data_IF_378262774025
#
_entry.id   IF_378262774025
#
_cell.length_a   1.000
_cell.length_b   1.000
_cell.length_c   1.000
_cell.angle_alpha   90.00
_cell.angle_beta   90.00
_cell.angle_gamma   90.00
#
_symmetry.space_group_name_H-M   'P 1'
#
loop_
_entity.id
_entity.type
_entity.pdbx_description
1 polymer ?
#
# COMPACT_ATOMS: atom_id res chain seq x y z
N UNK A 1 39.54 51.92 -31.84
CA UNK A 1 39.89 50.62 -30.83
C UNK A 1 39.15 50.37 -29.89
N UNK A 2 38.63 49.37 -29.98
CA UNK A 2 37.76 48.22 -28.83
C UNK A 2 37.94 49.18 -27.39
N UNK A 3 36.16 49.71 -27.39
CA UNK A 3 35.32 49.35 -26.27
C UNK A 3 35.00 48.29 -25.56
N UNK A 4 35.40 47.65 -24.59
CA UNK A 4 35.24 45.92 -24.11
C UNK A 4 33.74 45.79 -23.91
N UNK A 5 32.75 45.38 -24.34
CA UNK A 5 31.88 44.52 -24.11
C UNK A 5 31.66 43.81 -23.12
N UNK A 6 32.13 43.50 -21.77
CA UNK A 6 31.84 42.41 -21.10
C UNK A 6 30.84 41.92 -20.54
N UNK A 7 30.23 40.84 -21.57
CA UNK A 7 28.85 39.95 -21.26
C UNK A 7 29.70 39.40 -20.12
N UNK A 8 28.95 39.16 -18.96
CA UNK A 8 29.30 37.98 -18.02
C UNK A 8 28.09 37.18 -18.38
N UNK A 9 28.68 35.78 -18.35
CA UNK A 9 28.26 34.86 -18.49
C UNK A 9 28.42 33.95 -17.36
N UNK A 10 26.72 32.99 -16.58
CA UNK A 10 27.13 31.82 -16.02
C UNK A 10 26.15 32.27 -14.57
N UNK A 11 25.18 32.60 -14.79
CA UNK A 11 23.88 31.94 -13.69
C UNK A 11 24.38 30.78 -14.30
N UNK A 12 24.40 29.42 -13.07
CA UNK A 12 23.79 28.25 -13.48
C UNK A 12 22.59 28.25 -13.34
N UNK A 13 22.15 27.61 -14.39
CA UNK A 13 20.41 27.06 -14.44
C UNK A 13 21.01 26.00 -12.96
N UNK A 14 19.53 26.41 -12.09
CA UNK A 14 19.13 25.68 -10.61
C UNK A 14 19.38 24.32 -11.45
N UNK A 15 19.87 23.22 -11.93
CA UNK A 15 19.18 21.71 -12.23
C UNK A 15 18.10 21.77 -10.82
N UNK A 16 17.31 21.47 -11.76
CA UNK A 16 15.92 21.10 -10.98
C UNK A 16 15.92 20.16 -10.16
N UNK A 17 16.35 20.33 -8.77
CA UNK A 17 16.04 18.86 -7.92
C UNK A 17 15.70 17.75 -8.10
N UNK A 18 14.89 17.24 -8.88
CA UNK A 18 14.30 15.97 -9.22
C UNK A 18 13.81 15.68 -7.46
N UNK A 19 12.82 16.20 -7.50
CA UNK A 19 11.94 15.42 -6.09
C UNK A 19 12.04 13.96 -6.34
N UNK A 20 12.23 13.53 -5.11
CA UNK A 20 12.94 12.05 -5.01
C UNK A 20 11.64 11.18 -4.80
N UNK A 21 11.00 10.82 -5.41
CA UNK A 21 9.11 9.53 -5.81
C UNK A 21 9.45 8.99 -4.10
N UNK A 22 8.50 9.11 -3.06
CA UNK A 22 7.97 8.83 -2.17
C UNK A 22 7.54 7.20 -2.29
N UNK A 23 7.33 6.97 -3.31
CA UNK A 23 7.00 5.21 -3.59
C UNK A 23 7.94 5.05 -4.98
N UNK A 24 8.29 3.86 -4.68
CA UNK A 24 8.95 2.97 -5.99
C UNK A 24 8.24 2.48 -7.09
N UNK A 25 8.65 2.19 -8.30
CA UNK A 25 7.77 1.28 -9.21
C UNK A 25 7.52 0.35 -8.24
N UNK A 26 8.53 -0.61 -8.12
CA UNK A 26 8.35 -2.04 -7.00
C UNK A 26 7.57 -1.99 -5.94
N UNK A 27 6.91 -0.69 -5.37
CA UNK A 27 5.96 -0.70 -4.25
C UNK A 27 6.64 -0.31 -3.08
N UNK A 28 7.83 -0.37 -3.06
CA UNK A 28 9.12 0.05 -2.09
C UNK A 28 8.75 1.90 -1.88
N UNK A 29 8.84 1.81 -0.30
CA UNK A 29 8.78 3.40 0.27
C UNK A 29 9.59 3.86 0.36
N UNK A 30 10.68 5.05 -0.39
CA UNK A 30 11.45 5.57 0.52
C UNK A 30 11.39 6.91 1.68
N UNK A 31 10.98 6.12 2.27
CA UNK A 31 10.57 6.32 4.11
C UNK A 31 11.41 5.93 5.00
N UNK A 32 12.76 6.83 6.01
CA UNK A 32 13.47 6.05 6.87
C UNK A 32 12.47 6.83 8.22
N UNK A 33 12.25 6.02 9.00
CA UNK A 33 11.58 6.89 10.24
C UNK A 33 12.66 6.75 11.33
N UNK A 34 13.14 8.12 11.51
CA UNK A 34 14.24 8.70 12.10
C UNK A 34 13.19 8.92 13.49
N UNK A 35 14.33 8.65 14.76
CA UNK A 35 14.07 9.42 15.81
C UNK A 35 12.89 8.70 16.43
N UNK A 36 12.71 7.25 16.87
CA UNK A 36 11.61 6.71 17.02
C UNK A 36 12.13 6.61 18.86
N UNK A 37 12.02 6.91 19.64
CA UNK A 37 12.18 6.89 21.43
C UNK A 37 11.63 5.74 21.71
N UNK A 38 10.81 5.45 21.10
CA UNK A 38 10.49 3.84 22.13
C UNK A 38 10.64 2.87 21.35
N UNK A 39 11.82 2.83 20.96
CA UNK A 39 12.43 1.24 20.53
C UNK A 39 12.02 -0.13 21.20
N UNK A 40 11.60 0.14 22.66
CA UNK A 40 10.76 -0.81 23.14
C UNK A 40 9.49 -1.66 22.74
N UNK A 41 9.13 -1.19 21.89
CA UNK A 41 7.95 -1.64 21.53
C UNK A 41 8.18 -2.36 20.57
N UNK A 42 9.36 -2.42 19.67
CA UNK A 42 9.46 -3.69 19.03
C UNK A 42 9.81 -4.98 19.28
N UNK A 43 10.40 -4.87 20.68
CA UNK A 43 11.05 -6.21 21.31
C UNK A 43 9.30 -6.91 22.23
N UNK A 44 8.34 -5.45 22.58
CA UNK A 44 6.93 -6.37 23.34
C UNK A 44 6.38 -6.89 21.92
N UNK A 45 6.48 -6.54 21.04
CA UNK A 45 5.79 -7.63 19.97
C UNK A 45 7.24 -8.36 19.04
N UNK A 46 7.75 -9.24 19.61
CA UNK A 46 9.18 -9.98 19.20
C UNK A 46 8.59 -10.88 18.06
N UNK A 47 7.17 -11.53 17.88
CA UNK A 47 6.58 -12.47 17.00
C UNK A 47 6.76 -11.73 15.47
N UNK A 48 6.02 -10.72 15.66
CA UNK A 48 5.81 -9.60 14.34
C UNK A 48 7.65 -9.41 14.09
N UNK A 49 8.21 -9.13 14.86
CA UNK A 49 9.77 -8.43 14.62
C UNK A 49 10.27 -9.45 14.10
N UNK A 50 10.32 -10.73 14.61
CA UNK A 50 11.09 -12.35 13.76
C UNK A 50 10.34 -12.56 12.17
N UNK A 51 9.36 -12.86 12.19
CA UNK A 51 8.62 -13.12 10.57
C UNK A 51 8.86 -11.57 9.97
N UNK A 52 9.56 -10.53 10.30
CA UNK A 52 9.18 -9.26 9.60
C UNK A 52 10.91 -9.46 8.99
N UNK A 53 12.43 -9.49 9.86
CA UNK A 53 13.52 -9.89 9.64
C UNK A 53 13.37 -10.75 8.11
N UNK A 54 15.08 -9.65 7.59
CA UNK A 54 15.17 -10.80 6.46
C UNK A 54 15.58 -12.18 6.51
N UNK A 55 15.53 -13.21 6.09
CA UNK A 55 15.23 -14.61 5.51
C UNK A 55 16.93 -14.88 6.24
N UNK A 56 17.49 -14.55 6.15
CA UNK A 56 19.37 -14.53 6.63
C UNK A 56 19.04 -14.13 8.35
N UNK A 57 19.04 -13.14 9.07
CA UNK A 57 18.86 -12.99 10.16
C UNK A 57 17.65 -13.99 11.21
N UNK A 58 16.50 -14.93 10.22
CA UNK A 58 15.67 -15.61 10.42
C UNK A 58 16.47 -16.90 10.43
N UNK A 59 16.76 -17.14 9.25
CA UNK A 59 17.91 -18.81 9.56
C UNK A 59 18.90 -18.81 10.70
N UNK A 60 19.77 -17.60 10.85
CA UNK A 60 20.60 -17.08 11.75
C UNK A 60 20.05 -17.36 13.37
N UNK A 61 18.53 -16.77 13.57
CA UNK A 61 17.99 -17.08 15.17
C UNK A 61 17.35 -18.04 15.16
N UNK A 62 17.18 -18.70 14.76
CA UNK A 62 16.68 -20.07 14.30
C UNK A 62 17.60 -21.06 14.65
N UNK A 63 18.88 -21.06 14.14
CA UNK A 63 20.30 -22.17 14.84
C UNK A 63 20.42 -21.59 16.02
N UNK A 64 20.50 -20.20 16.48
CA UNK A 64 21.01 -19.85 17.77
C UNK A 64 20.54 -20.62 18.35
N UNK A 65 18.86 -20.35 18.63
CA UNK A 65 17.87 -20.33 19.56
C UNK A 65 18.18 -21.94 20.23
N UNK A 66 18.20 -22.76 19.10
CA UNK A 66 18.18 -24.34 19.32
C UNK A 66 19.68 -24.67 19.72
N UNK A 67 20.96 -24.08 19.06
CA UNK A 67 22.19 -24.45 19.96
C UNK A 67 22.41 -23.84 21.36
N UNK A 68 21.37 -23.19 21.99
CA UNK A 68 21.57 -21.88 22.92
C UNK A 68 20.62 -23.36 24.19
N UNK A 69 19.78 -23.65 23.56
CA UNK A 69 18.67 -24.44 24.36
C UNK A 69 19.88 -25.76 24.85
N UNK A 70 19.99 -26.31 23.17
CA UNK A 70 20.76 -27.74 23.38
C UNK A 70 22.44 -27.43 24.75
N UNK A 71 22.91 -26.44 24.45
CA UNK A 71 24.06 -25.86 25.15
C UNK A 71 23.55 -25.51 27.09
N UNK A 72 22.65 -25.08 27.17
CA UNK A 72 21.80 -24.48 28.35
C UNK A 72 21.32 -26.14 29.09
N UNK A 73 20.69 -26.93 28.62
CA UNK A 73 20.37 -27.90 28.98
C UNK A 73 21.57 -29.15 29.30
N UNK A 74 22.60 -28.90 27.92
CA UNK A 74 23.37 -29.94 27.96
C UNK A 74 24.49 -29.77 29.29
N UNK A 75 24.64 -28.22 29.56
CA UNK A 75 25.59 -27.22 30.77
C UNK A 75 24.71 -28.31 31.80
N UNK A 76 23.55 -28.18 32.19
CA UNK A 76 22.73 -28.70 33.39
C UNK A 76 22.90 -30.42 33.76
N UNK A 77 22.81 -30.77 32.77
CA UNK A 77 23.19 -32.42 32.70
C UNK A 77 24.28 -32.84 32.94
N UNK A 78 25.59 -31.78 32.53
CA UNK A 78 27.18 -32.46 32.92
C UNK A 78 26.81 -31.64 34.21
N UNK A 79 26.05 -30.54 34.73
CA UNK A 79 26.58 -30.12 35.92
C UNK A 79 25.61 -30.80 37.28
N UNK A 80 24.79 -31.65 37.04
CA UNK A 80 23.88 -32.69 37.83
C UNK A 80 25.01 -34.03 37.74
N UNK A 81 25.67 -34.77 36.78
CA UNK A 81 26.40 -35.67 36.54
C UNK A 81 27.76 -35.18 37.29
N UNK A 82 28.42 -34.03 37.16
CA UNK A 82 28.88 -33.60 38.22
C UNK A 82 28.94 -33.27 39.52
N UNK A 83 27.92 -32.82 39.88
CA UNK A 83 27.42 -32.57 41.78
C UNK A 83 27.12 -34.03 42.07
N UNK A 84 27.06 -34.94 41.34
CA UNK A 84 26.81 -36.29 42.06
C UNK A 84 27.78 -37.36 42.39
N UNK A 85 29.10 -36.95 41.55
CA UNK A 85 30.13 -37.59 41.27
C UNK A 85 30.02 -38.53 40.25
N UNK A 86 28.79 -38.50 39.46
CA UNK A 86 28.87 -39.83 38.52
C UNK A 86 30.33 -39.66 37.68
N UNK A 87 31.31 -38.43 37.16
CA UNK A 87 32.30 -38.17 36.37
C UNK A 87 33.14 -38.92 37.24
N UNK A 88 33.36 -39.52 38.48
CA UNK A 88 34.55 -39.53 39.05
C UNK A 88 34.59 -41.29 39.21
N UNK A 89 33.14 -41.89 39.61
CA UNK A 89 33.05 -43.18 39.26
C UNK A 89 33.13 -43.68 37.63
N UNK A 90 33.69 -43.43 36.86
CA UNK A 90 33.33 -43.78 35.77
C UNK A 90 34.05 -45.51 35.65
N UNK A 91 33.09 -46.64 35.16
CA UNK A 91 33.61 -48.15 35.41
C UNK A 91 33.44 -48.48 36.50
N UNK A 92 32.70 -48.11 37.47
CA UNK A 92 32.86 -48.70 38.48
C UNK A 92 31.54 -49.42 38.38
N UNK A 93 31.42 -50.55 38.61
CA UNK A 93 30.12 -51.61 38.73
C UNK A 93 29.52 -51.41 39.46
N UNK A 94 29.64 -50.91 40.78
CA UNK A 94 28.57 -50.75 42.10
C UNK A 94 27.62 -49.42 41.58
N UNK A 95 28.09 -48.54 41.10
CA UNK A 95 27.64 -47.40 40.97
C UNK A 95 26.84 -47.12 39.81
N UNK A 96 25.94 -46.50 39.79
CA UNK A 96 24.77 -46.76 38.56
C UNK A 96 23.95 -45.00 38.32
N UNK A 97 25.17 -44.42 37.31
CA UNK A 97 24.96 -43.28 37.03
C UNK A 97 23.17 -42.65 36.93
N UNK A 98 23.11 -41.09 36.93
CA UNK A 98 22.02 -40.59 36.67
C UNK A 98 21.73 -40.90 35.60
N UNK A 99 23.13 -40.73 33.92
CA UNK A 99 22.45 -41.11 32.71
C UNK A 99 23.74 -41.80 32.54
N UNK A 100 23.16 -43.34 31.77
CA UNK A 100 24.38 -44.25 31.61
C UNK A 100 25.20 -43.56 30.27
N UNK A 101 26.50 -43.26 30.12
CA UNK A 101 27.38 -43.29 29.19
C UNK A 101 27.89 -41.81 29.11
N UNK A 102 27.78 -41.31 29.96
CA UNK A 102 28.25 -39.33 29.96
C UNK A 102 29.31 -39.50 30.63
N UNK A 103 30.45 -39.26 29.95
CA UNK A 103 31.79 -39.29 30.02
C UNK A 103 32.61 -38.35 30.06
N UNK A 104 31.43 -36.96 29.97
CA UNK A 104 31.94 -35.91 29.82
C UNK A 104 31.02 -34.64 29.56
N UNK A 105 31.54 -33.40 29.03
CA UNK A 105 30.93 -32.21 28.53
C UNK A 105 30.04 -32.67 27.01
N UNK A 106 30.73 -33.56 26.13
CA UNK A 106 30.38 -33.27 25.02
C UNK A 106 29.17 -34.43 25.04
N UNK A 107 29.71 -35.42 25.76
CA UNK A 107 28.61 -36.31 25.89
C UNK A 107 26.96 -35.75 26.41
N UNK A 108 27.22 -35.17 27.12
CA UNK A 108 25.94 -34.01 28.34
C UNK A 108 25.16 -33.75 26.61
N UNK A 109 26.05 -32.93 25.95
CA UNK A 109 25.47 -31.85 25.29
C UNK A 109 25.11 -32.80 24.06
N UNK A 110 25.17 -34.02 23.60
CA UNK A 110 24.70 -35.69 22.63
C UNK A 110 23.24 -35.54 23.26
N UNK A 111 23.68 -36.01 24.50
CA UNK A 111 22.33 -36.56 25.21
C UNK A 111 21.18 -34.93 25.07
N UNK A 112 21.62 -33.93 25.72
CA UNK A 112 20.62 -32.74 25.28
C UNK A 112 20.04 -32.91 24.00
N UNK A 113 20.56 -32.94 23.03
CA UNK A 113 20.21 -33.36 22.17
C UNK A 113 19.01 -33.99 21.80
N UNK A 114 19.77 -35.30 22.07
CA UNK A 114 18.92 -36.46 21.75
C UNK A 114 17.19 -36.29 22.57
N UNK A 115 17.26 -35.93 23.73
CA UNK A 115 16.34 -35.88 24.35
C UNK A 115 15.65 -34.61 23.96
N UNK A 116 15.85 -33.59 23.60
CA UNK A 116 15.21 -31.80 22.87
C UNK A 116 14.44 -32.57 21.83
N UNK A 117 15.03 -32.88 21.05
CA UNK A 117 14.57 -33.23 19.48
C UNK A 117 14.19 -34.55 19.31
N UNK A 118 14.04 -35.29 20.84
CA UNK A 118 13.50 -36.73 20.58
C UNK A 118 13.39 -37.62 19.88
N UNK A 119 15.16 -37.62 19.66
CA UNK A 119 15.72 -39.29 18.77
C UNK A 119 15.99 -39.80 19.50
N UNK A 120 16.70 -39.67 20.39
CA UNK A 120 16.83 -40.82 21.66
C UNK A 120 17.49 -42.54 21.08
N UNK A 121 18.61 -41.82 20.89
CA UNK A 121 19.66 -42.99 19.93
C UNK A 121 19.24 -44.44 21.32
N UNK A 122 19.40 -44.33 22.52
CA UNK A 122 19.15 -45.30 23.59
C UNK A 122 20.74 -45.77 23.84
N UNK A 123 21.70 -45.06 23.69
CA UNK A 123 22.90 -45.33 24.51
C UNK A 123 23.37 -44.71 25.11
N UNK A 124 22.13 -43.50 25.71
CA UNK A 124 22.49 -42.21 26.76
C UNK A 124 21.11 -42.53 27.37
N UNK A 125 21.04 -43.42 28.72
CA UNK A 125 19.28 -43.46 28.98
C UNK A 125 19.63 -43.14 30.42
N UNK A 126 18.31 -42.02 31.20
CA UNK A 126 18.43 -42.07 32.28
C UNK A 126 18.17 -42.86 33.04
N UNK A 127 18.72 -43.17 34.06
CA UNK A 127 18.34 -44.07 35.73
C UNK A 127 16.95 -43.23 36.59
N UNK A 128 16.54 -44.35 37.42
CA UNK A 128 15.92 -43.83 38.57
C UNK A 128 16.51 -43.47 39.86
N UNK A 129 18.04 -43.53 39.45
CA UNK A 129 18.82 -43.15 41.08
C UNK A 129 18.80 -41.69 41.45
N UNK A 130 18.62 -41.15 40.26
CA UNK A 130 18.18 -39.15 40.29
C UNK A 130 17.39 -39.10 40.28
N UNK A 131 16.42 -38.59 41.34
CA UNK A 131 15.26 -37.14 41.09
C UNK A 131 15.68 -36.27 40.38
N UNK A 132 16.67 -35.69 40.40
CA UNK A 132 17.04 -34.14 40.23
C UNK A 132 17.09 -33.98 38.35
N UNK A 133 17.50 -35.31 37.84
CA UNK A 133 17.66 -35.66 36.57
C UNK A 133 16.43 -35.81 35.89
N UNK A 134 14.70 -36.47 36.68
CA UNK A 134 14.12 -36.84 35.82
C UNK A 134 13.43 -35.49 36.07
N UNK A 135 12.95 -34.56 36.93
CA UNK A 135 12.90 -33.14 37.45
C UNK A 135 13.62 -32.38 36.18
N UNK A 136 14.71 -32.63 35.83
CA UNK A 136 15.61 -31.30 34.54
C UNK A 136 14.78 -32.24 32.76
N UNK A 137 14.88 -33.79 33.19
CA UNK A 137 14.27 -34.52 31.45
C UNK A 137 12.23 -33.25 31.58
N UNK A 138 11.71 -33.63 32.61
CA UNK A 138 10.63 -33.04 32.41
C UNK A 138 10.42 -31.37 32.21
N UNK A 139 11.07 -30.85 33.18
CA UNK A 139 11.29 -29.21 31.96
C UNK A 139 11.56 -28.91 30.86
N UNK A 140 13.05 -30.19 30.69
CA UNK A 140 13.65 -30.01 29.21
C UNK A 140 12.51 -30.37 28.19
N UNK A 141 11.88 -31.41 28.45
CA UNK A 141 10.54 -31.66 27.28
C UNK A 141 9.79 -30.76 27.17
N UNK A 142 8.78 -29.74 28.24
CA UNK A 142 8.50 -29.38 28.08
C UNK A 142 8.39 -27.96 27.51
N UNK A 143 9.92 -27.21 27.88
CA UNK A 143 10.20 -25.76 27.43
C UNK A 143 10.60 -26.19 25.78
N UNK A 144 11.48 -27.14 25.42
CA UNK A 144 11.95 -27.82 23.94
C UNK A 144 10.29 -28.02 23.55
N UNK A 145 9.39 -28.63 23.61
CA UNK A 145 8.24 -28.39 23.02
C UNK A 145 7.89 -27.07 22.86
N UNK A 146 7.74 -26.25 23.43
CA UNK A 146 7.25 -24.76 23.43
C UNK A 146 8.29 -23.78 22.30
N UNK A 147 9.65 -23.71 22.59
CA UNK A 147 10.27 -23.31 21.56
C UNK A 147 10.43 -24.03 20.37
N UNK A 148 10.17 -25.44 20.47
CA UNK A 148 10.04 -25.56 18.99
C UNK A 148 8.74 -25.23 18.46
N UNK A 149 7.72 -25.37 19.31
CA UNK A 149 6.39 -24.44 18.60
C UNK A 149 6.38 -23.41 17.92
N UNK A 150 6.78 -22.33 19.37
CA UNK A 150 7.40 -21.22 18.58
C UNK A 150 8.00 -20.82 17.57
N UNK A 151 9.04 -21.46 17.01
CA UNK A 151 10.00 -21.54 15.85
C UNK A 151 9.43 -22.16 14.51
N UNK A 152 8.59 -23.41 14.61
CA UNK A 152 8.34 -23.76 13.43
C UNK A 152 6.79 -22.89 13.48
N UNK A 153 5.92 -22.29 14.21
CA UNK A 153 5.07 -21.18 14.14
C UNK A 153 5.60 -19.97 13.53
N UNK A 154 6.99 -19.22 13.82
CA UNK A 154 7.42 -18.57 13.39
C UNK A 154 7.70 -18.74 11.79
N UNK A 155 8.30 -19.72 11.05
CA UNK A 155 8.66 -20.30 10.24
C UNK A 155 7.09 -20.40 8.97
N UNK A 156 6.21 -21.39 9.67
CA UNK A 156 5.04 -21.29 8.55
C UNK A 156 3.93 -20.15 8.88
N UNK A 157 4.51 -18.77 9.37
CA UNK A 157 3.43 -18.00 9.33
C UNK A 157 4.56 -16.91 8.09
N UNK A 158 6.14 -16.86 8.39
CA UNK A 158 6.94 -16.38 7.26
C UNK A 158 6.53 -16.98 5.87
N UNK A 159 7.07 -18.01 5.89
CA UNK A 159 6.29 -19.01 4.55
C UNK A 159 5.27 -18.38 3.92
N UNK A 160 4.05 -18.78 4.61
CA UNK A 160 3.49 -18.08 4.24
C UNK A 160 2.41 -16.82 3.63
N UNK A 161 3.53 -15.25 3.82
CA UNK A 161 2.89 -14.38 4.43
C UNK A 161 3.36 -14.23 2.72
N UNK A 162 2.01 -13.44 2.27
CA UNK A 162 1.61 -13.38 0.70
C UNK A 162 2.36 -12.51 -0.01
N UNK A 163 3.74 -11.65 0.64
CA UNK A 163 4.34 -10.51 0.21
C UNK A 163 4.85 -11.04 -1.19
N UNK A 164 5.26 -12.69 -2.12
CA UNK A 164 5.69 -12.61 -3.08
C UNK A 164 4.87 -12.68 -4.04
N UNK A 165 3.16 -12.56 -3.53
CA UNK A 165 2.17 -12.92 -4.37
C UNK A 165 1.63 -11.15 -4.85
N UNK A 166 2.42 -10.16 -3.80
CA UNK A 166 2.16 -8.93 -4.84
C UNK A 166 3.48 -8.47 -6.12
N UNK A 167 4.10 -9.64 -5.90
CA UNK A 167 5.70 -9.39 -6.79
C UNK A 167 4.59 -9.82 -8.49
N UNK A 168 3.44 -10.62 -8.52
CA UNK A 168 3.13 -11.24 -9.58
C UNK A 168 1.80 -10.13 -9.81
N UNK A 169 1.40 -9.27 -9.36
CA UNK A 169 0.74 -8.39 -9.65
C UNK A 169 1.76 -7.41 -10.36
N UNK A 170 1.16 -6.85 -11.32
CA UNK A 170 1.66 -6.06 -12.71
C UNK A 170 0.94 -4.90 -12.41
N UNK A 171 1.58 -3.64 -12.48
CA UNK A 171 0.90 -2.33 -13.00
C UNK A 171 1.98 -1.55 -14.30
N UNK A 172 1.31 -1.00 -15.40
CA UNK A 172 1.74 -0.50 -16.20
C UNK A 172 3.20 0.54 -16.00
N UNK A 173 3.80 0.44 -16.88
CA UNK A 173 4.83 1.21 -16.74
C UNK A 173 4.68 2.98 -16.97
N UNK A 174 3.61 2.99 -17.52
CA UNK A 174 3.31 4.63 -17.52
C UNK A 174 2.07 4.63 -17.63
N UNK A 175 1.56 5.45 -16.77
CA UNK A 175 -0.04 6.08 -17.19
C UNK A 175 -0.46 7.04 -18.20
N UNK A 176 -1.63 7.19 -18.68
CA UNK A 176 -1.83 7.74 -20.06
C UNK A 176 -2.89 8.77 -19.78
N UNK A 177 -3.42 9.59 -20.19
CA UNK A 177 -4.59 10.53 -20.55
C UNK A 177 -4.82 10.77 -21.72
N UNK A 178 -6.37 10.29 -22.39
CA UNK A 178 -6.65 10.50 -23.27
C UNK A 178 -8.35 10.53 -22.78
N UNK A 179 -8.89 11.17 -24.43
CA UNK A 179 -10.46 11.32 -24.11
C UNK A 179 -11.38 10.24 -24.32
N UNK A 180 -11.89 9.86 -23.25
CA UNK A 180 -13.01 8.76 -23.52
C UNK A 180 -14.41 8.90 -23.56
N UNK A 181 -15.19 8.49 -24.35
CA UNK A 181 -16.77 8.94 -24.30
C UNK A 181 -16.75 10.55 -24.22
N UNK A 182 -15.69 11.14 -24.59
CA UNK A 182 -16.16 12.79 -24.82
C UNK A 182 -15.67 13.62 -23.58
N UNK A 183 -15.08 12.69 -22.78
CA UNK A 183 -14.38 13.13 -21.11
C UNK A 183 -12.93 12.41 -20.79
N UNK A 184 -12.42 13.41 -20.42
CA UNK A 184 -10.58 13.28 -20.17
C UNK A 184 -10.63 12.47 -19.19
N UNK A 185 -9.57 11.20 -19.18
CA UNK A 185 -9.50 9.91 -18.20
C UNK A 185 -8.25 9.84 -18.21
N UNK A 186 -7.86 9.69 -16.91
CA UNK A 186 -6.80 9.53 -16.48
C UNK A 186 -6.39 7.77 -16.24
N UNK A 187 -5.31 7.11 -16.86
CA UNK A 187 -5.66 5.71 -17.00
C UNK A 187 -4.44 4.91 -16.75
N UNK A 188 -4.06 4.09 -16.08
CA UNK A 188 -3.62 2.79 -15.87
C UNK A 188 -3.75 1.55 -15.89
N UNK A 189 -2.59 0.38 -16.02
CA UNK A 189 -3.17 -0.87 -16.46
C UNK A 189 -2.42 -1.29 -15.61
N UNK A 190 -3.68 -2.83 -15.06
CA UNK A 190 -3.00 -3.64 -13.88
C UNK A 190 -3.39 -5.11 -14.54
N UNK A 191 -2.38 -5.93 -14.13
CA UNK A 191 -3.02 -7.25 -13.74
C UNK A 191 -2.16 -8.58 -13.21
N UNK A 192 -2.19 -9.52 -13.11
CA UNK A 192 -2.14 -10.73 -12.56
C UNK A 192 -1.35 -11.47 -13.76
N UNK A 193 -0.16 -12.26 -13.08
CA UNK A 193 0.42 -13.12 -13.79
C UNK A 193 0.14 -14.55 -13.61
N UNK A 194 -0.56 -14.35 -12.69
CA UNK A 194 -1.38 -15.68 -12.00
C UNK A 194 -2.59 -16.12 -12.47
N UNK A 195 -2.74 -17.64 -12.84
CA UNK A 195 -4.13 -18.11 -13.49
C UNK A 195 -4.78 -18.27 -11.78
N UNK A 196 -4.31 -18.08 -10.54
CA UNK A 196 -5.13 -18.37 -9.26
C UNK A 196 -6.08 -16.59 -8.96
N UNK A 197 -6.98 -16.29 -8.30
CA UNK A 197 -7.88 -14.89 -8.51
C UNK A 197 -6.96 -14.38 -6.86
N UNK A 198 -7.43 -12.82 -7.17
CA UNK A 198 -7.52 -12.47 -5.79
C UNK A 198 -8.22 -12.04 -5.79
N UNK A 199 -9.44 -12.55 -4.39
CA UNK A 199 -10.30 -12.13 -3.94
C UNK A 199 -10.74 -11.25 -3.30
N UNK A 200 -11.95 -10.41 -3.61
CA UNK A 200 -11.96 -9.00 -3.14
C UNK A 200 -11.14 -8.30 -3.51
N UNK A 201 -11.04 -8.25 -4.76
CA UNK A 201 -9.73 -7.36 -5.47
C UNK A 201 -10.15 -5.80 -5.55
N UNK A 202 -9.51 -4.88 -4.63
CA UNK A 202 -9.94 -3.63 -5.09
C UNK A 202 -8.74 -2.47 -4.90
N UNK A 203 -9.33 -1.39 -6.15
CA UNK A 203 -7.89 -0.42 -6.11
C UNK A 203 -8.23 0.89 -5.84
N UNK A 204 -7.22 1.24 -5.05
CA UNK A 204 -7.43 2.65 -4.68
C UNK A 204 -5.82 3.33 -5.31
N UNK A 205 -6.16 4.93 -5.37
CA UNK A 205 -4.84 5.60 -5.67
C UNK A 205 -4.91 7.11 -5.05
N UNK A 206 -3.68 7.24 -4.85
CA UNK A 206 -3.95 8.56 -3.71
C UNK A 206 -2.65 9.52 -4.98
N UNK A 207 -3.20 10.47 -4.77
CA UNK A 207 -2.35 11.95 -5.47
C UNK A 207 -1.49 12.30 -4.15
N UNK A 208 -0.39 12.49 -4.07
CA UNK A 208 0.56 12.87 -3.46
C UNK A 208 1.68 14.02 -4.14
N UNK A 209 1.29 15.85 -3.43
CA UNK A 209 1.72 16.84 -4.25
C UNK A 209 1.41 17.40 -2.32
N UNK A 210 3.19 18.47 -2.22
CA UNK A 210 2.97 19.31 -1.56
C UNK A 210 1.80 20.72 -1.84
N UNK A 211 0.95 20.94 -0.85
CA UNK A 211 -0.28 21.93 -0.48
C UNK A 211 0.42 23.12 0.62
N UNK A 212 0.19 24.12 -0.12
CA UNK A 212 0.03 25.44 1.01
C UNK A 212 -1.51 25.70 1.39
N UNK A 213 -1.85 25.93 2.50
CA UNK A 213 -3.44 25.98 2.74
C UNK A 213 -3.35 27.60 2.56
N UNK A 214 -4.80 28.43 2.64
CA UNK A 214 -5.18 29.84 2.93
C UNK A 214 -4.92 30.44 3.78
N UNK A 215 -4.68 29.59 4.91
CA UNK A 215 -3.89 30.03 6.39
C UNK A 215 -2.29 30.01 6.51
N UNK A 216 -2.20 29.62 5.34
CA UNK A 216 -0.31 29.40 5.36
C UNK A 216 -0.03 28.75 5.66
N UNK A 217 -0.36 27.00 6.02
CA UNK A 217 -0.14 25.89 6.52
C UNK A 217 0.94 25.39 5.26
N UNK A 218 2.23 24.88 5.47
CA UNK A 218 2.29 23.98 4.60
C UNK A 218 2.69 22.27 4.88
N UNK A 219 1.77 21.76 3.93
CA UNK A 219 1.75 20.11 3.92
C UNK A 219 2.90 19.41 3.03
N UNK A 220 3.91 18.88 3.25
CA UNK A 220 5.09 18.50 2.46
C UNK A 220 4.23 17.52 1.07
N UNK A 221 3.74 16.17 1.93
CA UNK A 221 2.86 14.86 1.33
C UNK A 221 1.46 15.18 1.49
N UNK A 222 1.19 15.83 1.14
CA UNK A 222 -0.46 16.09 1.27
C UNK A 222 -0.94 14.49 0.05
N UNK A 223 -1.94 14.18 0.83
CA UNK A 223 -2.84 12.90 -0.12
C UNK A 223 -3.79 12.98 -0.07
N UNK A 224 -3.99 13.17 -1.39
CA UNK A 224 -5.86 13.37 -1.43
C UNK A 224 -6.26 12.51 -2.40
N UNK A 225 -7.23 11.68 -2.25
CA UNK A 225 -7.79 10.23 -2.66
C UNK A 225 -8.18 10.76 -3.91
N UNK A 226 -7.82 10.40 -5.00
CA UNK A 226 -8.43 10.08 -6.58
C UNK A 226 -9.72 9.00 -7.14
N UNK A 227 -10.63 9.50 -7.18
CA UNK A 227 -12.08 8.45 -7.43
C UNK A 227 -10.93 7.16 -8.91
N UNK A 228 -11.50 6.02 -8.48
CA UNK A 228 -11.40 4.91 -9.38
C UNK A 228 -12.33 4.72 -9.48
N UNK A 229 -13.37 4.81 -9.13
CA UNK A 229 -14.59 4.08 -8.92
C UNK A 229 -15.30 3.42 -7.78
N UNK A 230 -14.83 4.13 -6.63
CA UNK A 230 -15.31 3.80 -5.30
C UNK A 230 -17.01 4.00 -4.96
N UNK A 231 -17.62 5.62 -5.49
CA UNK A 231 -19.28 5.82 -5.64
C UNK A 231 -19.91 4.78 -6.19
N UNK A 232 -19.52 4.30 -7.34
CA UNK A 232 -20.03 3.41 -8.31
C UNK A 232 -19.98 1.73 -7.81
N UNK A 233 -18.62 1.55 -6.97
CA UNK A 233 -18.16 -0.02 -6.44
C UNK A 233 -17.64 -0.47 -7.98
N UNK A 234 -17.10 0.14 -8.71
CA UNK A 234 -16.31 -0.38 -10.00
C UNK A 234 -14.85 -0.33 -9.36
N UNK A 235 -14.40 0.12 -8.36
CA UNK A 235 -13.34 -0.47 -7.59
C UNK A 235 -12.72 -1.35 -7.22
N UNK A 236 -13.70 -2.55 -7.45
CA UNK A 236 -14.08 -3.91 -6.37
C UNK A 236 -13.59 -4.54 -7.79
N UNK A 237 -12.68 -4.98 -8.14
CA UNK A 237 -12.03 -5.72 -9.67
C UNK A 237 -12.49 -6.98 -9.50
N UNK A 238 -13.19 -7.16 -11.16
CA UNK A 238 -12.68 -9.03 -11.30
C UNK A 238 -11.54 -9.18 -11.85
N UNK A 239 -10.65 -8.89 -11.11
CA UNK A 239 -8.95 -9.40 -12.10
C UNK A 239 -8.68 -10.77 -12.76
N UNK A 240 -9.06 -10.92 -13.76
CA UNK A 240 -8.62 -12.38 -14.35
C UNK A 240 -7.73 -11.54 -15.74
N UNK A 241 -8.28 -10.75 -16.73
CA UNK A 241 -7.12 -10.47 -17.71
C UNK A 241 -7.12 -9.23 -17.53
N UNK A 242 -5.76 -8.40 -17.77
CA UNK A 242 -5.30 -6.92 -17.52
C UNK A 242 -6.32 -6.05 -17.71
N UNK A 243 -6.52 -5.32 -16.84
CA UNK A 243 -7.84 -4.50 -16.96
C UNK A 243 -7.00 -2.81 -16.97
N UNK A 244 -8.10 -2.10 -17.23
CA UNK A 244 -7.26 0.01 -17.37
C UNK A 244 -8.21 0.27 -16.36
N UNK A 245 -7.74 0.68 -15.55
CA UNK A 245 -8.04 1.44 -14.48
C UNK A 245 -8.78 2.73 -14.79
N UNK A 246 -9.90 3.36 -14.64
CA UNK A 246 -9.92 4.82 -15.29
C UNK A 246 -10.39 5.82 -14.71
N UNK A 247 -9.67 6.71 -13.72
CA UNK A 247 -10.17 8.04 -13.22
C UNK A 247 -10.80 9.04 -14.35
N UNK A 248 -12.27 9.60 -13.98
CA UNK A 248 -12.54 10.23 -14.91
C UNK A 248 -11.76 11.86 -14.19
N UNK A 249 -11.28 12.60 -15.10
CA UNK A 249 -11.07 13.95 -14.32
C UNK A 249 -12.34 14.81 -14.78
N UNK A 250 -13.30 14.88 -13.62
CA UNK A 250 -14.61 15.64 -13.20
C UNK A 250 -14.00 16.75 -12.40
N UNK A 251 -14.89 17.85 -12.11
CA UNK A 251 -14.62 19.33 -11.41
C UNK A 251 -13.79 18.97 -10.01
N UNK A 252 -14.21 17.41 -9.17
CA UNK A 252 -13.89 16.88 -8.07
C UNK A 252 -12.36 16.83 -8.28
N UNK A 253 -11.91 16.03 -9.26
CA UNK A 253 -10.80 15.87 -9.80
C UNK A 253 -9.50 16.72 -9.34
N UNK A 254 -8.21 16.50 -8.64
CA UNK A 254 -7.06 17.57 -8.70
C UNK A 254 -6.44 17.82 -10.21
N UNK A 255 -6.99 17.27 -11.04
CA UNK A 255 -6.28 16.70 -12.54
C UNK A 255 -7.28 18.01 -13.14
N UNK A 256 -8.47 18.47 -12.62
CA UNK A 256 -9.69 19.48 -13.16
C UNK A 256 -9.14 21.08 -14.36
N UNK A 257 -7.89 21.44 -13.28
CA UNK A 257 -7.18 22.66 -13.58
C UNK A 257 -5.87 22.29 -14.97
N UNK A 258 -5.68 21.19 -15.06
CA UNK A 258 -3.67 20.51 -15.14
C UNK A 258 -4.04 20.23 -17.08
N UNK A 259 -3.46 21.49 -17.75
CA UNK A 259 -3.41 21.16 -19.33
C UNK A 259 -2.08 20.02 -19.52
N UNK A 260 -2.04 19.87 -20.88
CA UNK A 260 -0.91 19.13 -21.24
C UNK A 260 0.37 19.82 -20.80
N UNK A 261 0.66 21.07 -21.05
CA UNK A 261 2.11 21.76 -21.14
C UNK A 261 2.05 21.93 -19.02
N UNK A 262 1.18 22.01 -18.73
CA UNK A 262 1.18 22.07 -16.84
C UNK A 262 1.67 21.34 -16.38
N UNK A 263 1.11 20.24 -16.66
CA UNK A 263 1.57 18.31 -16.23
C UNK A 263 2.95 18.24 -16.40
N UNK A 264 3.80 18.66 -17.57
CA UNK A 264 5.32 18.60 -17.36
C UNK A 264 5.75 19.29 -16.47
N UNK A 265 5.40 20.48 -15.93
CA UNK A 265 5.67 21.83 -14.91
C UNK A 265 5.48 21.05 -13.17
N UNK A 266 4.46 20.53 -13.90
CA UNK A 266 3.97 19.81 -11.94
C UNK A 266 4.70 18.90 -11.64
N UNK A 267 4.80 19.22 -9.77
CA UNK A 267 5.69 18.09 -9.36
C UNK A 267 4.64 16.81 -8.34
N UNK A 268 4.35 16.59 -9.07
CA UNK A 268 3.21 15.36 -8.57
C UNK A 268 3.25 14.08 -9.01
N UNK A 269 2.79 12.94 -7.78
CA UNK A 269 3.32 11.89 -7.86
C UNK A 269 1.68 11.07 -7.19
N UNK A 270 1.23 10.08 -7.92
CA UNK A 270 0.28 9.16 -7.92
C UNK A 270 0.66 7.90 -7.63
N UNK A 271 -0.01 7.64 -6.23
CA UNK A 271 0.33 6.35 -5.47
C UNK A 271 -0.73 5.38 -6.09
N UNK A 272 -0.67 4.54 -6.86
CA UNK A 272 -1.55 3.35 -6.43
C UNK A 272 -1.46 2.07 -5.86
N UNK A 273 -2.50 1.58 -5.47
CA UNK A 273 -2.43 0.37 -4.34
C UNK A 273 -3.86 -0.57 -4.82
N UNK A 274 -3.04 -1.97 -5.02
CA UNK A 274 -4.06 -2.85 -5.46
C UNK A 274 -4.36 -3.80 -4.02
N UNK A 275 -5.52 -3.98 -3.04
CA UNK A 275 -5.65 -4.76 -2.27
C UNK A 275 -6.56 -5.72 -2.58
N UNK A 276 -6.30 -7.33 -1.82
CA UNK A 276 -7.03 -8.08 -1.81
C UNK A 276 -6.77 -9.77 -1.22
N UNK A 277 -7.60 -10.83 -0.97
CA UNK A 277 -6.87 -11.39 -0.54
C UNK A 277 -6.46 -12.54 -1.34
N UNK A 278 -4.89 -13.49 -0.98
CA UNK A 278 -4.90 -14.55 -1.82
C UNK A 278 -5.45 -16.07 -2.06
N UNK A 279 -6.43 -16.33 -2.66
CA UNK A 279 -6.97 -17.44 -2.58
C UNK A 279 -6.97 -18.53 -1.85
N UNK A 280 -5.60 -19.42 -2.16
CA UNK A 280 -5.10 -20.47 -1.34
C UNK A 280 -4.49 -19.85 0.28
N UNK A 281 -4.39 -19.15 0.50
CA UNK A 281 -4.00 -18.60 2.05
C UNK A 281 -5.17 -17.84 2.57
N UNK A 282 -6.08 -17.02 2.09
CA UNK A 282 -7.15 -16.44 2.79
C UNK A 282 -6.71 -14.90 3.43
N UNK A 283 -4.77 -14.90 3.41
CA UNK A 283 -4.24 -13.62 3.65
C UNK A 283 -4.86 -12.50 2.99
N UNK A 284 -4.86 -11.54 3.13
CA UNK A 284 -4.83 -10.07 1.90
C UNK A 284 -3.08 -9.82 1.91
N UNK A 285 -3.12 -9.44 0.92
CA UNK A 285 -2.18 -8.59 -0.12
C UNK A 285 -2.40 -7.43 -0.38
N UNK A 286 -1.18 -6.57 -0.64
CA UNK A 286 -1.01 -5.29 -1.02
C UNK A 286 -0.19 -4.96 -1.82
N UNK A 287 0.01 -5.11 -2.84
CA UNK A 287 0.75 -4.23 -4.43
C UNK A 287 0.29 -2.49 -4.55
N UNK A 288 1.88 -2.47 -4.51
CA UNK A 288 2.15 -0.55 -5.02
C UNK A 288 2.76 -0.44 -6.02
N UNK A 289 2.71 0.47 -6.87
CA UNK A 289 3.42 0.94 -7.46
C UNK A 289 2.91 2.72 -7.51
N UNK A 290 3.53 3.72 -8.19
CA UNK A 290 3.85 4.95 -8.09
C UNK A 290 3.62 5.61 -9.58
N UNK A 291 3.36 6.60 -10.06
CA UNK A 291 3.45 7.16 -11.03
C UNK A 291 3.61 8.86 -10.81
N UNK A 292 5.24 9.29 -11.63
CA UNK A 292 5.14 10.65 -11.18
C UNK A 292 5.11 11.49 -12.73
N UNK A 293 5.14 12.84 -12.79
CA UNK A 293 4.65 13.68 -13.47
C UNK A 293 5.15 13.39 -14.97
N UNK A 294 6.48 13.18 -14.92
CA UNK A 294 7.09 12.32 -16.37
C UNK A 294 6.74 11.18 -16.73
N UNK A 295 6.15 9.84 -15.94
CA UNK A 295 5.32 8.70 -16.19
C UNK A 295 4.06 8.55 -16.60
N UNK A 296 3.64 10.57 -16.58
CA UNK A 296 2.24 10.19 -17.13
C UNK A 296 2.28 10.73 -18.50
N UNK A 297 1.94 10.32 -19.67
CA UNK A 297 2.14 10.23 -21.22
C UNK A 297 0.44 10.88 -21.34
N UNK A 298 0.03 12.58 -22.17
CA UNK A 298 -0.63 12.71 -22.32
C UNK A 298 -0.98 12.65 -23.80
N UNK A 299 -2.14 12.15 -24.16
CA UNK A 299 -2.62 11.78 -25.55
C UNK A 299 -2.28 10.12 -26.07
N UNK A 300 -2.19 9.41 -24.96
CA UNK A 300 -1.59 8.22 -25.21
C UNK A 300 -2.93 7.38 -24.62
N UNK A 301 -3.03 5.89 -25.54
CA UNK A 301 -3.88 4.62 -25.32
C UNK A 301 -2.94 3.94 -24.83
N UNK A 302 -3.65 2.68 -24.25
CA UNK A 302 -2.81 1.04 -24.02
C UNK A 302 -3.34 0.68 -25.44
N UNK A 303 -2.04 -0.14 -25.60
CA UNK A 303 -2.47 -0.88 -26.84
C UNK A 303 -2.87 -2.15 -26.14
N UNK A 304 -4.16 -3.09 -27.12
CA UNK A 304 -5.16 -3.64 -26.79
C UNK A 304 -3.77 -5.14 -26.61
N UNK A 305 -4.68 -6.17 -25.30
CA UNK A 305 -3.63 -7.02 -25.05
C UNK A 305 -4.64 -8.81 -25.35
N UNK A 306 -5.61 -8.68 -25.46
CA UNK A 306 -6.56 -9.87 -25.58
C UNK A 306 -7.03 -10.19 -26.98
N UNK A 307 -6.44 -10.96 -27.48
CA UNK A 307 -6.92 -12.15 -28.56
C UNK A 307 -7.69 -13.14 -28.25
N UNK A 308 -9.12 -13.30 -29.25
CA UNK A 308 -9.60 -14.43 -29.55
C UNK A 308 -8.47 -16.02 -29.88
N UNK A 309 -8.29 -17.08 -29.79
CA UNK A 309 -7.30 -18.00 -29.78
C UNK A 309 -8.21 -19.40 -29.85
N UNK A 310 -8.82 -19.97 -30.55
CA UNK A 310 -9.55 -21.44 -30.86
C UNK A 310 -10.34 -21.67 -29.39
N UNK A 311 -11.33 -20.74 -29.08
CA UNK A 311 -12.14 -20.68 -28.01
C UNK A 311 -11.74 -20.19 -26.85
N UNK A 312 -10.51 -20.13 -26.10
CA UNK A 312 -10.09 -19.30 -25.59
C UNK A 312 -9.46 -17.72 -25.77
N UNK A 313 -9.65 -16.91 -24.54
CA UNK A 313 -9.06 -15.56 -24.66
C UNK A 313 -7.48 -15.71 -23.98
N UNK A 314 -6.68 -15.13 -25.07
CA UNK A 314 -5.20 -15.16 -24.78
C UNK A 314 -4.58 -13.87 -24.45
N UNK A 315 -4.10 -13.76 -23.79
CA UNK A 315 -3.61 -12.72 -23.26
C UNK A 315 -1.83 -12.49 -23.72
N UNK A 316 -1.59 -11.39 -24.46
CA UNK A 316 -0.23 -11.05 -24.48
C UNK A 316 0.00 -10.11 -23.64
N UNK A 317 1.21 -10.59 -22.81
CA UNK A 317 2.09 -9.62 -21.84
C UNK A 317 3.05 -8.83 -22.42
N UNK A 318 3.49 -8.94 -23.62
CA UNK A 318 4.67 -8.76 -24.72
C UNK A 318 4.00 -6.71 -24.06
N UNK A 319 2.53 -6.64 -25.20
CA UNK A 319 1.96 -5.35 -25.47
C UNK A 319 1.22 -4.63 -23.91
N UNK A 320 1.45 -5.67 -22.69
CA UNK A 320 1.20 -5.21 -21.96
C UNK A 320 1.57 -3.70 -21.14
N UNK A 321 2.77 -2.96 -21.84
CA UNK A 321 3.00 -1.78 -21.08
C UNK A 321 2.89 -0.82 -22.44
N UNK A 322 2.54 -1.29 -23.83
CA UNK A 322 2.53 -0.60 -24.82
C UNK A 322 1.58 0.25 -24.75
N UNK A 323 1.99 1.77 -25.40
CA UNK A 323 1.17 2.78 -25.78
C UNK A 323 1.59 3.69 -26.98
N UNK A 324 -0.11 4.06 -27.52
CA UNK A 324 0.16 4.38 -28.81
C UNK A 324 -0.39 6.16 -28.34
N UNK A 325 -0.05 6.83 -29.29
CA UNK A 325 -0.70 8.34 -29.53
C UNK A 325 -1.98 8.27 -30.15
N UNK A 326 -2.92 9.49 -30.02
CA UNK A 326 -4.02 9.17 -30.20
C UNK A 326 -4.35 10.51 -30.19
N UNK A 327 -5.39 11.43 -31.17
CA UNK A 327 -5.39 12.93 -31.21
C UNK A 327 -6.31 12.97 -29.66
N UNK A 328 -5.66 13.85 -29.13
CA UNK A 328 -6.13 14.39 -27.27
C UNK A 328 -6.14 15.51 -27.58
N UNK A 329 -6.92 16.70 -27.30
CA UNK A 329 -6.36 18.10 -26.54
C UNK A 329 -5.99 18.88 -26.20
N UNK A 330 -5.07 19.67 -26.16
CA UNK A 330 -3.94 19.69 -25.24
C UNK A 330 -4.91 20.81 -24.04
N UNK A 331 -5.80 21.43 -24.08
CA UNK A 331 -6.28 22.02 -22.86
C UNK A 331 -6.81 21.17 -21.91
N UNK A 332 -6.99 21.58 -20.55
CA UNK A 332 -7.50 21.36 -19.32
C UNK A 332 -8.64 21.03 -19.19
N UNK A 333 -9.19 19.92 -18.35
CA UNK A 333 -10.66 19.31 -18.40
C UNK A 333 -11.87 20.27 -18.09
N UNK A 334 -11.30 21.25 -17.46
CA UNK A 334 -12.13 22.48 -17.42
C UNK A 334 -12.44 23.36 -18.35
N UNK A 335 -11.49 23.71 -19.52
CA UNK A 335 -11.44 24.23 -20.87
C UNK A 335 -12.08 23.35 -21.77
N UNK A 336 -12.01 22.37 -21.69
CA UNK A 336 -12.81 21.42 -22.40
C UNK A 336 -14.60 20.99 -22.06
N UNK A 337 -14.48 21.28 -21.22
CA UNK A 337 -16.15 21.40 -20.50
C UNK A 337 -16.47 22.95 -21.03
N UNK A 338 -16.16 23.81 -20.47
CA UNK A 338 -16.42 25.26 -20.83
C UNK A 338 -16.71 24.99 -22.36
N UNK A 339 -15.71 24.92 -23.15
CA UNK A 339 -15.84 24.24 -24.88
C UNK A 339 -17.34 23.71 -25.32
N UNK A 340 -17.32 22.59 -24.61
CA UNK A 340 -18.70 21.53 -24.66
C UNK A 340 -19.55 22.41 -24.32
N UNK A 341 -19.84 22.70 -23.19
CA UNK A 341 -20.97 23.68 -22.58
C UNK A 341 -21.34 24.83 -23.21
N UNK A 342 -20.48 25.58 -23.94
CA UNK A 342 -20.11 26.63 -24.98
C UNK A 342 -21.25 25.88 -26.35
N UNK A 343 -20.47 24.74 -26.90
CA UNK A 343 -21.34 24.12 -28.05
C UNK A 343 -22.49 23.45 -27.76
N UNK A 344 -23.24 23.60 -26.68
CA UNK A 344 -24.49 23.10 -26.52
C UNK A 344 -25.62 23.91 -26.11
N UNK A 345 -25.16 25.49 -26.28
CA UNK A 345 -25.73 26.12 -26.48
C UNK A 345 -26.34 26.41 -27.72
N UNK A 346 -27.78 26.72 -27.87
CA UNK A 346 -28.48 26.90 -29.43
C UNK A 346 -27.77 28.56 -29.79
N UNK A 347 -27.17 28.86 -30.90
CA UNK A 347 -27.11 29.44 -31.52
C UNK A 347 -27.69 31.44 -31.87
N UNK A 348 -29.00 31.07 -30.61
CA UNK A 348 -29.85 32.29 -30.83
C UNK A 348 -29.74 33.63 -30.34
N UNK A 349 -28.79 33.83 -29.76
CA UNK A 349 -28.98 34.86 -29.16
C UNK A 349 -27.97 36.10 -29.10
N UNK A 350 -27.13 36.09 -30.52
CA UNK A 350 -25.97 37.17 -30.68
C UNK A 350 -26.67 37.96 -31.79
N UNK A 351 -27.42 38.50 -32.09
CA UNK A 351 -27.70 39.47 -34.08
C UNK A 351 -28.77 40.54 -33.00
N UNK A 352 -29.43 40.49 -32.21
CA UNK A 352 -30.14 41.85 -31.73
C UNK A 352 -29.39 42.69 -30.28
N UNK A 353 -28.98 43.21 -30.41
CA UNK A 353 -28.32 44.22 -30.33
C UNK A 353 -27.62 45.96 -30.57
N UNK A 354 -28.07 45.77 -31.95
CA UNK A 354 -27.76 47.64 -32.59
C UNK A 354 -28.99 47.90 -33.40
N UNK A 355 -29.42 49.04 -32.88
CA UNK A 355 -30.60 49.72 -33.36
C UNK A 355 -32.23 49.63 -32.69
N UNK A 356 -32.04 50.17 -31.11
CA UNK A 356 -33.60 50.35 -31.24
C UNK A 356 -32.79 51.53 -30.15
N UNK A 357 -32.49 52.83 -30.90
CA UNK A 357 -32.15 54.15 -30.26
C UNK A 357 -32.86 55.28 -31.42
N UNK A 358 -34.80 54.99 -31.36
CA UNK A 358 -34.99 56.60 -31.70
C UNK A 358 -35.76 57.03 -30.55
N UNK A 359 -34.99 58.31 -30.16
CA UNK A 359 -35.52 59.23 -29.49
C UNK A 359 -36.44 59.88 -29.58
N UNK A 360 -37.79 60.26 -28.94
CA UNK A 360 -38.12 61.82 -29.08
C UNK A 360 -39.41 61.50 -27.88
N UNK A 361 -39.61 62.94 -27.53
CA UNK A 361 -38.80 63.48 -26.42
C UNK A 361 -40.50 63.43 -24.80
N UNK A 362 -39.71 64.15 -23.98
CA UNK A 362 -40.22 64.83 -22.87
C UNK A 362 -41.61 65.24 -22.84
N UNK A 363 -42.76 64.91 -21.87
CA UNK A 363 -43.50 65.97 -20.95
C UNK A 363 -44.10 65.60 -19.80
N UNK A 364 -43.55 66.65 -18.35
CA UNK A 364 -43.93 66.49 -17.28
C UNK A 364 -45.15 66.40 -16.84
N UNK A 365 -45.58 66.29 -15.99
CA UNK A 365 -46.15 66.72 -14.49
C UNK A 365 -47.10 65.74 -13.12
N UNK A 366 -46.39 65.98 -12.28
CA UNK A 366 -46.85 66.00 -10.62
C UNK A 366 -48.08 65.23 -10.55
N UNK A 367 -48.51 64.83 -9.19
CA UNK A 367 -48.75 64.59 -8.08
C UNK A 367 -48.43 63.15 -7.18
N UNK A 368 -48.02 63.32 -5.98
CA UNK A 368 -48.63 63.93 -4.58
C UNK A 368 -49.66 63.07 -4.50
N UNK A 369 -49.77 62.24 -3.11
CA UNK A 369 -49.19 62.48 -1.57
C UNK A 369 -49.29 60.85 -0.89
N UNK A 370 -48.49 59.87 0.05
CA UNK A 370 -48.22 60.14 1.60
C UNK A 370 -49.52 59.52 2.06
N UNK A 371 -49.01 59.08 2.93
CA UNK A 371 -49.56 58.03 4.56
C UNK A 371 -49.55 57.10 4.71
N UNK A 372 -48.74 55.91 5.55
CA UNK A 372 -49.21 55.44 6.71
C UNK A 372 -50.00 54.24 6.76
N UNK A 373 -49.98 53.24 7.51
CA UNK A 373 -49.05 52.97 8.96
C UNK A 373 -48.56 51.35 9.07
N UNK A 374 -48.09 51.16 10.43
CA UNK A 374 -48.11 50.03 11.09
C UNK A 374 -48.90 48.92 11.64
N UNK A 375 -49.04 47.69 12.16
CA UNK A 375 -48.90 47.26 13.55
C UNK A 375 -49.93 46.00 13.41
N UNK A 376 -49.45 45.30 13.61
CA UNK A 376 -49.55 43.84 14.80
C UNK A 376 -51.48 43.14 14.42
N UNK A 377 -51.25 42.25 15.04
CA UNK A 377 -50.76 40.67 16.35
C UNK A 377 -52.28 39.62 15.69
N UNK A 378 -51.38 38.07 15.78
CA UNK A 378 -51.91 37.38 15.78
C UNK A 378 -53.55 36.77 15.78
N UNK A 379 -53.92 35.91 15.35
CA UNK A 379 -55.07 34.92 15.79
C UNK A 379 -55.61 33.69 15.36
N UNK A 380 -54.94 32.69 16.23
CA UNK A 380 -54.91 31.13 16.15
C UNK A 380 -56.30 30.58 15.41
N UNK A 381 -55.77 29.15 14.83
CA UNK A 381 -56.63 27.90 14.89
C UNK A 381 -57.29 27.85 14.15
N UNK A 382 -57.18 26.18 13.33
CA UNK A 382 -58.21 25.09 12.75
C UNK A 382 -57.68 24.49 12.39
N UNK A 383 -57.37 22.92 12.90
CA UNK A 383 -56.82 21.89 12.42
C UNK A 383 -57.77 21.32 11.66
N UNK A 384 -56.86 20.49 10.71
CA UNK A 384 -58.13 19.27 9.73
C UNK A 384 -56.93 18.32 9.68
N UNK A 385 -57.18 17.22 10.59
CA UNK A 385 -56.97 15.62 10.39
C UNK A 385 -57.38 15.21 8.91
N UNK A 386 -56.33 14.97 8.24
CA UNK A 386 -57.11 13.64 7.12
C UNK A 386 -56.18 12.35 7.73
N UNK A 387 -57.00 11.25 7.63
CA UNK A 387 -56.10 9.51 7.60
C UNK A 387 -55.25 9.39 6.53
N UNK A 388 -54.36 8.68 6.59
CA UNK A 388 -53.21 7.69 5.95
C UNK A 388 -53.25 5.62 6.67
N UNK A 389 -54.53 4.85 6.23
CA UNK A 389 -54.50 3.76 6.67
C UNK A 389 -54.71 3.48 5.29
N UNK A 390 -54.13 2.23 4.16
CA UNK A 390 -53.32 0.69 4.72
C UNK A 390 -52.06 0.47 3.49
#
# INVERSE_FOLDING_TARGET
>A
MNSSNTVFPWLPERTKQKIQRYVRKDGKCNVHHGNVRETYRYLTDIFTTLVDLKWRFNLFIFVLVYTVTWLFFGFMWWLIAYIRGDLEHIGDNQWTPCVNNLNGFVTAFLFSIETETTIGYGHRVITDKCPEGIVLLLVQSVLGSIVNAFMVGCMFVKISQPKKRAETLVFSTNAVISIRDGRLCLMFRVGDLRNSHIVEASIRAKLIKSKQTKEGEFIPLNQTDMNVGYDTGDDRLFLVSPLIICHEINQHSPFWEISKEHLAHEELEIVVILEGMVEATGMTCQARSSYVASEIKWGYRFTPVLTLEDGFYEVDYNSFHDIYETNTPSCSARELAEVTARSRLPLTWSVSSRLSTQGLPDSQEKRSAAAEELAEQNGDVANIESESKV
#
